data_IF_589903809799
#
_entry.id   IF_589903809799
#
_cell.length_a   1.000
_cell.length_b   1.000
_cell.length_c   1.000
_cell.angle_alpha   90.00
_cell.angle_beta   90.00
_cell.angle_gamma   90.00
#
_symmetry.space_group_name_H-M   'P 1'
#
loop_
_entity.id
_entity.type
_entity.pdbx_description
1 polymer ?
#
# COMPACT_ATOMS: atom_id res chain seq x y z
N UNK A 1 -17.86 1.34 9.41
CA UNK A 1 -18.43 1.99 8.56
C UNK A 1 -18.17 2.39 7.18
N UNK A 2 -17.39 1.39 7.30
CA UNK A 2 -17.11 1.71 5.64
C UNK A 2 -17.12 0.32 4.73
N UNK A 3 -18.07 -0.56 5.11
CA UNK A 3 -17.68 -1.82 5.08
C UNK A 3 -17.32 -2.21 2.93
N UNK A 4 -18.71 -1.31 2.77
CA UNK A 4 -18.56 -1.50 1.09
C UNK A 4 -17.50 -0.60 0.77
N UNK A 5 -17.10 0.32 1.26
CA UNK A 5 -15.98 1.11 0.81
C UNK A 5 -14.83 0.15 1.12
N UNK A 6 -14.74 -0.33 2.46
CA UNK A 6 -13.78 -0.82 3.01
C UNK A 6 -13.02 -2.08 2.02
N UNK A 7 -13.90 -3.22 1.42
CA UNK A 7 -13.79 -3.93 1.06
C UNK A 7 -13.06 -3.33 -0.81
N UNK A 8 -13.63 -2.39 -1.22
CA UNK A 8 -13.17 -1.78 -2.33
C UNK A 8 -12.01 -1.22 -2.11
N UNK A 9 -11.70 -0.53 -1.03
CA UNK A 9 -10.79 0.40 -0.71
C UNK A 9 -9.38 -0.81 -0.42
N UNK A 10 -9.54 -1.49 0.36
CA UNK A 10 -8.83 -2.81 0.25
C UNK A 10 -8.23 -3.34 -0.44
N UNK A 11 -9.05 -3.42 -1.76
CA UNK A 11 -8.75 -3.93 -3.02
C UNK A 11 -7.78 -2.89 -3.94
N UNK A 12 -7.66 -1.64 -3.49
CA UNK A 12 -7.00 -0.57 -4.35
C UNK A 12 -6.11 -0.33 -3.53
N UNK A 13 -5.94 -0.69 -2.52
CA UNK A 13 -4.68 -0.43 -1.60
C UNK A 13 -3.84 -1.23 -2.42
N UNK A 14 -4.03 -2.64 -1.77
CA UNK A 14 -3.51 -3.93 -2.37
C UNK A 14 -2.69 -3.92 -3.52
N UNK A 15 -3.71 -3.22 -4.53
CA UNK A 15 -2.43 -3.02 -5.93
C UNK A 15 -1.75 -2.13 -5.99
N UNK A 16 -2.22 -0.56 -5.29
CA UNK A 16 -1.02 0.31 -5.31
C UNK A 16 0.19 -0.23 -4.65
N UNK A 17 -0.21 -1.03 -3.56
CA UNK A 17 1.29 -1.69 -2.77
C UNK A 17 2.04 -2.57 -3.89
N UNK A 18 1.72 -3.28 -4.27
CA UNK A 18 2.16 -4.16 -5.21
C UNK A 18 2.44 -3.56 -5.94
N UNK A 19 1.80 -2.40 -6.99
CA UNK A 19 3.02 -1.40 -7.88
C UNK A 19 4.05 -1.22 -7.71
N UNK A 20 3.68 -0.47 -6.15
CA UNK A 20 4.99 0.21 -5.26
C UNK A 20 6.26 -0.63 -5.09
N UNK A 21 5.75 -1.67 -4.68
CA UNK A 21 6.53 -2.90 -4.73
C UNK A 21 7.29 -3.23 -5.77
N UNK A 22 6.93 -3.26 -7.09
CA UNK A 22 7.03 -3.72 -8.09
C UNK A 22 8.17 -2.48 -8.29
N UNK A 23 8.09 -1.31 -8.61
CA UNK A 23 8.34 0.06 -8.47
C UNK A 23 9.87 0.03 -7.97
N UNK A 24 9.83 -0.54 -6.68
CA UNK A 24 11.08 -0.29 -6.01
C UNK A 24 12.00 -1.77 -6.47
N UNK A 25 11.98 -2.48 -6.90
CA UNK A 25 11.99 -3.21 -6.97
C UNK A 25 12.55 -3.56 -8.74
N UNK A 26 12.15 -2.32 -9.61
CA UNK A 26 13.28 -1.91 -10.68
C UNK A 26 14.06 -0.63 -10.04
N UNK A 27 13.57 0.18 -9.10
CA UNK A 27 14.64 1.10 -8.89
C UNK A 27 14.84 1.19 -6.92
N UNK A 28 15.44 0.22 -6.75
CA UNK A 28 15.85 0.63 -5.90
C UNK A 28 16.18 1.74 -4.75
N UNK A 29 16.64 2.54 -5.65
CA UNK A 29 16.99 4.15 -5.05
C UNK A 29 15.51 4.95 -4.62
N UNK A 30 14.52 4.24 -4.94
CA UNK A 30 13.10 4.88 -4.94
C UNK A 30 12.66 5.32 -3.39
N UNK A 31 13.59 5.69 -2.80
CA UNK A 31 13.10 5.79 -1.09
C UNK A 31 11.79 6.13 -0.81
N UNK A 32 11.65 7.55 -1.77
CA UNK A 32 10.18 7.88 -1.59
C UNK A 32 9.07 6.62 -1.68
N UNK A 33 9.03 5.47 -2.60
CA UNK A 33 8.23 4.44 -2.60
C UNK A 33 8.11 3.52 -1.49
N UNK A 34 9.50 3.42 -1.06
CA UNK A 34 9.90 2.80 0.03
C UNK A 34 8.50 3.26 1.41
N UNK A 35 8.89 4.33 1.49
CA UNK A 35 8.46 5.30 2.91
C UNK A 35 6.74 5.09 2.82
N UNK A 36 5.97 5.22 1.26
CA UNK A 36 4.65 5.51 0.89
C UNK A 36 4.51 3.24 1.08
N UNK A 37 5.32 2.36 1.17
CA UNK A 37 4.90 1.10 1.03
C UNK A 37 4.88 0.77 2.71
N UNK A 38 5.73 1.46 3.46
CA UNK A 38 5.46 1.01 4.61
C UNK A 38 4.46 1.91 5.34
N UNK A 39 4.10 3.24 4.67
CA UNK A 39 2.92 3.45 5.28
C UNK A 39 1.85 2.84 5.26
N UNK A 40 1.62 2.36 3.76
CA UNK A 40 0.61 1.39 3.74
C UNK A 40 0.64 0.58 4.81
N UNK A 41 1.44 -0.25 4.78
CA UNK A 41 1.24 -1.44 5.73
C UNK A 41 1.16 -1.05 7.10
N UNK A 42 1.77 0.01 7.48
CA UNK A 42 1.33 0.48 9.08
C UNK A 42 -0.66 0.71 9.25
N UNK A 43 -0.69 1.45 8.21
CA UNK A 43 -2.43 1.64 8.01
C UNK A 43 -2.85 0.29 8.15
N UNK A 44 -2.17 -0.66 7.23
CA UNK A 44 -3.35 -2.03 7.16
C UNK A 44 -3.89 -2.32 8.87
N UNK A 45 -2.12 -2.52 9.31
CA UNK A 45 -2.21 -3.43 10.68
C UNK A 45 -2.87 -2.46 11.65
N UNK A 46 -2.56 -1.12 11.22
CA UNK A 46 -3.59 -0.16 12.59
C UNK A 46 -5.61 -1.03 12.42
N UNK A 47 -5.80 -1.09 11.01
CA UNK A 47 -7.17 -1.05 10.87
C UNK A 47 -7.55 -2.39 11.68
N UNK A 48 -6.13 -3.56 12.59
CA UNK A 48 -7.12 -4.37 13.47
C UNK A 48 -7.72 -3.97 14.40
#
# INVERSE_FOLDING_TARGET
MITAIGTFGYIVLMELLSMLENYVEINPDATWAKKIIKKLKSTKEEEK
#
